data_IF_586161809968
#
_entry.id   IF_586161809968
#
_cell.length_a   1.000
_cell.length_b   1.000
_cell.length_c   1.000
_cell.angle_alpha   90.00
_cell.angle_beta   90.00
_cell.angle_gamma   90.00
#
_symmetry.space_group_name_H-M   'P 1'
#
loop_
_entity.id
_entity.type
_entity.pdbx_description
1 polymer ?
#
# COMPACT_ATOMS: atom_id res chain seq x y z
N UNK A 1 1.68 -36.41 0.10
CA UNK A 1 2.99 -35.41 -0.49
C UNK A 1 2.46 -33.73 -0.24
N UNK A 2 2.10 -33.05 0.29
CA UNK A 2 1.53 -31.54 0.03
C UNK A 2 2.55 -31.01 -0.45
N UNK A 3 2.22 -30.74 -1.75
CA UNK A 3 3.69 -29.65 -1.93
C UNK A 3 3.28 -27.78 -1.83
N UNK A 4 4.13 -27.18 -0.84
CA UNK A 4 4.05 -26.05 -0.34
C UNK A 4 3.60 -24.92 -1.73
N UNK A 5 1.91 -24.70 -1.31
CA UNK A 5 0.92 -23.69 -2.49
C UNK A 5 2.34 -22.01 -2.21
N UNK A 6 3.31 -22.42 -3.56
CA UNK A 6 4.36 -21.01 -3.27
C UNK A 6 3.63 -19.86 -4.04
N UNK A 7 2.36 -19.67 -3.61
CA UNK A 7 1.56 -18.51 -4.93
C UNK A 7 1.65 -17.26 -3.54
N UNK A 8 2.25 -16.90 -4.13
CA UNK A 8 2.60 -14.95 -3.69
C UNK A 8 1.24 -15.37 -2.18
N UNK A 9 1.35 -15.41 -1.40
CA UNK A 9 0.62 -14.83 -0.30
C UNK A 9 -0.24 -13.77 -0.64
N UNK A 10 -1.80 -13.63 -0.93
CA UNK A 10 -2.15 -12.42 -1.71
C UNK A 10 -2.38 -11.32 0.14
N UNK A 11 -1.73 -10.11 -0.21
CA UNK A 11 -1.53 -9.23 0.75
C UNK A 11 -2.13 -7.90 0.01
N UNK A 12 -2.58 -7.11 1.11
CA UNK A 12 -3.72 -6.24 1.04
C UNK A 12 -2.49 -4.70 1.15
N UNK A 13 -2.91 -3.48 0.61
CA UNK A 13 -1.99 -2.63 0.75
C UNK A 13 -2.39 -1.71 1.65
N UNK A 14 -1.71 -1.39 2.65
CA UNK A 14 -2.32 -0.14 3.79
C UNK A 14 -1.43 1.15 3.17
N UNK A 15 -2.76 1.85 3.08
CA UNK A 15 -2.95 3.41 2.79
C UNK A 15 -2.94 3.99 4.04
N UNK A 16 -1.88 5.19 4.70
CA UNK A 16 -2.28 6.22 5.83
C UNK A 16 -3.20 7.11 4.31
N UNK A 17 -4.51 8.10 5.24
CA UNK A 17 -4.99 9.03 4.40
C UNK A 17 -4.91 9.98 5.27
N UNK A 18 -4.38 11.44 4.63
CA UNK A 18 -3.99 12.63 5.08
C UNK A 18 -5.30 13.62 4.50
N UNK A 19 -6.61 13.76 5.18
CA UNK A 19 -7.21 14.87 4.57
C UNK A 19 -6.66 16.21 4.86
N UNK A 20 -6.40 17.77 4.72
CA UNK A 20 -6.79 18.89 4.70
C UNK A 20 -7.51 19.84 4.22
N UNK A 21 -8.36 20.18 5.39
CA UNK A 21 -9.22 21.48 4.73
C UNK A 21 -8.52 21.99 3.61
N UNK A 22 -8.98 22.73 2.32
CA UNK A 22 -9.00 23.40 1.08
C UNK A 22 -8.01 22.61 0.53
N UNK A 23 -7.33 21.13 0.75
CA UNK A 23 -6.37 20.80 -0.01
C UNK A 23 -6.50 18.89 -0.81
N UNK A 24 -6.53 18.93 -1.40
CA UNK A 24 -6.43 16.98 -1.80
C UNK A 24 -5.86 16.23 -1.08
N UNK A 25 -6.89 15.38 -1.03
CA UNK A 25 -6.64 14.21 0.15
C UNK A 25 -5.56 13.31 -0.61
N UNK A 26 -4.71 13.34 0.30
CA UNK A 26 -3.29 12.22 0.06
C UNK A 26 -3.38 11.27 0.61
N UNK A 27 -2.89 9.79 -0.50
CA UNK A 27 -2.94 8.95 0.08
C UNK A 27 -0.96 8.37 -0.46
N UNK A 28 -0.74 7.91 1.16
CA UNK A 28 0.69 7.16 1.38
C UNK A 28 0.68 6.26 1.63
N UNK A 29 1.20 4.64 0.58
CA UNK A 29 1.40 3.70 1.05
C UNK A 29 2.24 3.76 2.27
N UNK A 30 1.94 2.70 2.65
CA UNK A 30 2.84 2.74 5.09
C UNK A 30 2.75 1.56 4.73
N UNK A 31 2.63 0.23 4.23
CA UNK A 31 2.80 -1.24 4.59
C UNK A 31 1.79 -2.09 3.41
N UNK A 32 1.77 -3.17 4.12
CA UNK A 32 1.29 -4.54 3.69
C UNK A 32 0.39 -5.04 4.71
N UNK A 33 -0.91 -5.54 4.57
CA UNK A 33 -1.63 -6.13 5.49
C UNK A 33 -1.99 -7.75 5.03
N UNK A 34 -1.75 -8.53 5.82
CA UNK A 34 -2.02 -10.15 5.57
C UNK A 34 -2.95 -11.01 6.60
N UNK A 35 -4.26 -11.16 5.96
CA UNK A 35 -5.02 -12.28 6.44
C UNK A 35 -4.84 -13.28 7.32
N UNK A 36 -5.03 -13.43 8.46
CA UNK A 36 -5.09 -14.28 9.76
C UNK A 36 -6.07 -15.22 9.63
N UNK A 37 -5.71 -16.44 9.80
CA UNK A 37 -7.03 -18.18 9.89
C UNK A 37 -8.01 -17.59 10.61
N UNK A 38 -8.01 -16.69 11.13
CA UNK A 38 -9.19 -16.20 11.77
C UNK A 38 -10.10 -15.17 11.34
N UNK A 39 -9.55 -14.31 10.60
CA UNK A 39 -9.98 -13.47 9.09
C UNK A 39 -9.73 -11.72 10.21
N UNK A 40 -8.26 -11.54 11.26
CA UNK A 40 -8.30 -10.84 11.69
C UNK A 40 -6.89 -10.46 10.71
N UNK A 41 -6.41 -9.06 10.50
CA UNK A 41 -5.16 -8.51 9.68
C UNK A 41 -4.24 -8.27 10.50
N UNK A 42 -3.30 -8.83 10.23
CA UNK A 42 -1.73 -8.34 10.44
C UNK A 42 -1.59 -7.47 9.54
N UNK A 43 -1.01 -6.23 10.04
CA UNK A 43 -0.08 -4.97 9.59
C UNK A 43 1.20 -4.90 9.76
N UNK A 44 1.91 -5.22 8.71
CA UNK A 44 3.58 -4.43 8.78
C UNK A 44 3.21 -3.39 7.94
N UNK A 45 3.65 -2.18 8.67
CA UNK A 45 3.81 -1.10 8.98
C UNK A 45 5.41 -0.54 8.60
N UNK A 46 6.01 0.13 7.51
CA UNK A 46 6.80 0.94 7.20
C UNK A 46 6.81 2.59 8.13
N UNK A 47 5.82 3.07 8.46
CA UNK A 47 5.60 4.49 8.69
C UNK A 47 4.30 3.74 9.84
N UNK A 48 4.43 5.43 10.65
CA UNK A 48 3.52 5.42 11.95
C UNK A 48 2.33 6.51 11.66
N UNK A 49 1.20 6.38 11.33
CA UNK A 49 0.40 7.34 10.71
C UNK A 49 -0.03 8.30 11.95
N UNK A 50 0.63 9.49 11.83
CA UNK A 50 0.17 10.72 12.61
C UNK A 50 -1.35 11.38 12.54
N UNK A 51 -1.96 10.80 11.12
CA UNK A 51 -3.27 11.39 11.19
C UNK A 51 -4.29 10.75 11.50
N UNK A 52 -3.89 9.27 11.95
CA UNK A 52 -4.89 8.19 12.81
C UNK A 52 -6.05 7.13 11.50
N UNK A 53 -6.13 7.52 10.00
CA UNK A 53 -6.64 7.21 9.06
C UNK A 53 -5.95 6.06 8.34
N UNK A 54 -6.29 5.14 8.67
CA UNK A 54 -5.70 3.98 7.55
C UNK A 54 -6.51 3.61 6.51
N UNK A 55 -6.52 3.22 5.41
CA UNK A 55 -7.42 2.08 4.37
C UNK A 55 -6.25 0.89 4.14
N UNK A 56 -7.21 -0.48 3.92
CA UNK A 56 -5.85 -1.55 3.74
C UNK A 56 -7.17 -2.03 2.42
N UNK A 57 -6.39 -2.43 1.36
CA UNK A 57 -7.04 -2.12 0.11
C UNK A 57 -6.43 -3.23 -0.29
N UNK A 58 -7.52 -4.09 -1.67
CA UNK A 58 -6.95 -5.02 -2.16
C UNK A 58 -5.95 -4.27 -3.18
N UNK A 59 -4.90 -5.01 -3.89
CA UNK A 59 -3.89 -4.53 -4.62
C UNK A 59 -4.35 -4.54 -5.99
N UNK A 60 -4.25 -3.33 -6.72
CA UNK A 60 -4.58 -3.18 -8.20
C UNK A 60 -3.39 -3.44 -8.88
N UNK A 61 -3.63 -3.10 -10.19
CA UNK A 61 -2.71 -3.15 -11.25
C UNK A 61 -1.57 -2.29 -11.03
N UNK A 62 -2.18 -0.88 -10.63
CA UNK A 62 -1.81 0.13 -10.15
C UNK A 62 -0.23 0.54 -9.46
N UNK A 63 -1.25 -0.51 -8.44
CA UNK A 63 -0.03 -0.27 -6.80
C UNK A 63 1.59 -1.39 -7.78
N UNK A 64 1.22 -2.05 -8.44
CA UNK A 64 2.42 -2.81 -9.28
C UNK A 64 3.36 -2.01 -10.40
N UNK A 65 2.29 -1.26 -10.91
CA UNK A 65 2.98 -0.38 -12.07
C UNK A 65 4.34 0.32 -11.45
N UNK A 66 5.35 0.10 -11.76
CA UNK A 66 6.72 0.97 -11.46
C UNK A 66 5.78 2.77 -11.34
N UNK A 67 6.18 2.97 -10.58
CA UNK A 67 5.63 4.51 -10.26
C UNK A 67 6.28 5.25 -11.64
N UNK A 68 6.05 5.68 -12.07
CA UNK A 68 6.60 6.42 -13.56
C UNK A 68 7.09 7.44 -12.55
N UNK A 69 8.38 7.21 -12.15
CA UNK A 69 9.11 8.74 -11.47
C UNK A 69 9.12 9.78 -12.85
N UNK A 70 8.04 10.55 -12.20
CA UNK A 70 8.37 11.65 -13.40
C UNK A 70 9.62 11.93 -13.32
N UNK A 71 10.48 11.83 -14.38
CA UNK A 71 11.51 12.14 -15.00
C UNK A 71 11.05 13.62 -14.44
N UNK A 72 11.86 14.76 -14.17
CA UNK A 72 11.71 16.16 -14.26
C UNK A 72 12.53 16.38 -15.78
N UNK A 73 11.29 16.28 -16.77
CA UNK A 73 11.71 17.25 -17.72
C UNK A 73 12.90 17.70 -18.05
N UNK A 74 13.35 18.39 -17.36
CA UNK A 74 14.03 19.68 -17.31
C UNK A 74 15.79 18.32 -17.33
N UNK A 75 16.03 17.18 -17.42
CA UNK A 75 17.23 16.39 -18.03
C UNK A 75 17.24 15.43 -19.89
N UNK A 76 16.17 16.14 -20.03
CA UNK A 76 16.03 15.53 -21.31
C UNK A 76 16.82 16.46 -22.26
N UNK A 77 17.74 17.02 -22.31
CA UNK A 77 18.63 18.03 -23.04
C UNK A 77 20.05 17.34 -23.24
#
# INVERSE_FOLDING_TARGET
MNEPNDSPKDYKIVWAIHEQPGKRTRWTRVGAAFENRDGSLTLLLDAVPIHGRLQVREKSEWDEAPRKRALPEQLAG
#
